data_IF_295916195455
#
_entry.id   IF_295916195455
#
_cell.length_a   1.000
_cell.length_b   1.000
_cell.length_c   1.000
_cell.angle_alpha   90.00
_cell.angle_beta   90.00
_cell.angle_gamma   90.00
#
_symmetry.space_group_name_H-M   'P 1'
#
loop_
_entity.id
_entity.type
_entity.pdbx_description
1 polymer ?
#
# COMPACT_ATOMS: atom_id res chain seq x y z
N UNK A 1 36.92 -27.51 15.39
CA UNK A 1 35.28 -27.93 14.74
C UNK A 1 34.12 -27.07 14.04
N UNK A 2 34.67 -26.27 13.39
CA UNK A 2 33.62 -25.24 12.39
C UNK A 2 32.14 -25.91 12.20
N UNK A 3 31.10 -25.51 12.61
CA UNK A 3 29.48 -25.92 12.55
C UNK A 3 29.14 -25.98 10.54
N UNK A 4 29.08 -27.31 10.19
CA UNK A 4 28.71 -27.09 8.80
C UNK A 4 27.91 -26.62 8.68
N UNK A 5 27.57 -25.37 7.70
CA UNK A 5 26.62 -25.02 6.96
C UNK A 5 25.75 -26.07 6.38
N UNK A 6 24.92 -26.56 6.84
CA UNK A 6 23.90 -27.53 6.22
C UNK A 6 23.26 -26.63 5.22
N UNK A 7 23.49 -26.87 3.50
CA UNK A 7 23.33 -26.41 2.56
C UNK A 7 21.53 -26.17 3.10
N UNK A 8 20.93 -25.43 2.81
CA UNK A 8 19.65 -25.77 2.16
C UNK A 8 19.42 -25.98 0.90
N UNK A 9 18.28 -26.87 0.87
CA UNK A 9 17.82 -27.49 -0.54
C UNK A 9 17.85 -26.39 -1.32
N UNK A 10 18.48 -26.48 -2.78
CA UNK A 10 18.06 -25.27 -3.64
C UNK A 10 15.99 -25.47 -3.91
N UNK A 11 15.47 -24.11 -2.75
CA UNK A 11 14.43 -23.74 -3.70
C UNK A 11 14.21 -23.62 -5.16
N UNK A 12 13.50 -24.78 -5.53
CA UNK A 12 13.08 -24.69 -7.48
C UNK A 12 12.75 -23.06 -7.90
N UNK A 13 13.67 -22.62 -8.45
CA UNK A 13 13.53 -21.31 -8.70
C UNK A 13 12.41 -20.96 -9.97
N UNK A 14 11.19 -20.39 -9.42
CA UNK A 14 10.01 -19.97 -10.16
C UNK A 14 10.43 -19.66 -11.14
N UNK A 15 11.02 -19.87 -12.27
CA UNK A 15 11.08 -19.03 -13.66
C UNK A 15 10.00 -17.85 -13.43
N UNK A 16 10.63 -16.18 -13.67
CA UNK A 16 10.32 -15.15 -13.31
C UNK A 16 8.74 -15.21 -14.62
N UNK A 17 8.63 -16.26 -15.80
CA UNK A 17 7.97 -16.14 -16.70
C UNK A 17 6.44 -16.66 -15.89
N UNK A 18 6.89 -17.78 -15.27
CA UNK A 18 5.75 -18.67 -14.20
C UNK A 18 4.95 -17.81 -12.86
N UNK A 19 6.15 -17.16 -12.47
CA UNK A 19 5.80 -15.89 -11.26
C UNK A 19 4.75 -15.16 -11.88
N UNK A 20 4.96 -14.50 -12.70
CA UNK A 20 3.65 -13.51 -13.53
C UNK A 20 2.20 -14.53 -14.00
N UNK A 21 2.29 -15.45 -13.57
CA UNK A 21 1.03 -16.66 -13.92
C UNK A 21 0.28 -16.55 -12.71
N UNK A 22 1.31 -16.81 -11.24
CA UNK A 22 0.51 -16.70 -10.27
C UNK A 22 -0.09 -15.04 -9.88
N UNK A 23 -1.44 -15.52 -9.30
CA UNK A 23 -2.66 -14.62 -8.77
C UNK A 23 -1.88 -13.60 -8.20
N UNK A 24 -1.54 -14.42 -6.48
CA UNK A 24 -0.59 -13.47 -5.42
C UNK A 24 0.46 -12.57 -6.55
N UNK A 25 1.10 -12.97 -7.24
CA UNK A 25 1.98 -11.90 -7.47
C UNK A 25 1.47 -11.22 -8.18
N UNK A 26 0.79 -11.37 -9.18
CA UNK A 26 -0.44 -10.44 -10.34
C UNK A 26 -1.00 -9.28 -9.45
N UNK A 27 -1.97 -9.93 -8.30
CA UNK A 27 -2.14 -9.36 -6.90
C UNK A 27 -1.19 -8.60 -5.98
N UNK A 28 -0.01 -8.63 -5.57
CA UNK A 28 1.04 -7.77 -5.50
C UNK A 28 1.86 -6.31 -5.97
N UNK A 29 1.30 -6.60 -7.69
CA UNK A 29 1.81 -6.17 -8.92
C UNK A 29 0.70 -4.74 -8.65
N UNK A 30 -0.95 -5.01 -9.02
CA UNK A 30 -2.06 -4.56 -8.63
C UNK A 30 -1.65 -3.13 -7.30
N UNK A 31 -1.72 -4.44 -6.13
CA UNK A 31 -1.52 -3.59 -5.00
C UNK A 31 -0.45 -2.62 -5.18
N UNK A 32 0.65 -2.73 -5.25
CA UNK A 32 1.64 -1.75 -5.94
C UNK A 32 1.80 -0.50 -6.65
N UNK A 33 0.61 -0.62 -7.55
CA UNK A 33 0.40 0.23 -8.19
C UNK A 33 -0.45 1.35 -7.95
N UNK A 34 -1.72 0.79 -7.22
CA UNK A 34 -2.90 1.33 -6.73
C UNK A 34 -2.56 2.02 -5.51
N UNK A 35 -1.41 1.38 -3.95
CA UNK A 35 -1.10 2.15 -3.27
C UNK A 35 -0.36 3.38 -3.53
N UNK A 36 0.86 2.96 -4.52
CA UNK A 36 1.67 4.30 -5.08
C UNK A 36 0.72 5.39 -5.34
N UNK A 37 -0.13 4.69 -6.46
CA UNK A 37 -1.49 5.75 -7.23
C UNK A 37 -2.18 6.75 -6.04
N UNK A 38 -2.49 6.29 -5.00
CA UNK A 38 -2.90 7.10 -3.48
C UNK A 38 -2.02 7.39 -2.44
N UNK A 39 -0.60 7.16 -3.02
CA UNK A 39 0.34 7.77 -1.82
C UNK A 39 0.67 9.01 -2.51
N UNK A 40 1.32 8.75 -3.85
CA UNK A 40 2.33 9.80 -4.72
C UNK A 40 1.13 10.75 -5.41
N UNK A 41 0.64 9.83 -6.05
CA UNK A 41 -0.79 10.45 -6.68
C UNK A 41 -1.52 12.00 -6.32
N UNK A 42 -2.62 11.27 -5.15
CA UNK A 42 -2.99 12.03 -4.21
C UNK A 42 -2.66 12.45 -3.33
N UNK A 43 -1.85 12.22 -2.61
CA UNK A 43 -1.36 12.41 -1.13
C UNK A 43 -0.15 13.61 -1.15
N UNK A 44 1.11 13.42 -1.87
CA UNK A 44 2.09 14.26 -2.11
C UNK A 44 1.72 14.96 -3.47
N UNK A 45 0.71 14.93 -4.74
CA UNK A 45 0.57 15.60 -5.70
C UNK A 45 -0.81 16.90 -5.44
N UNK A 46 -1.44 16.21 -5.02
CA UNK A 46 -2.82 17.19 -4.73
C UNK A 46 -3.43 18.00 -3.32
N UNK A 47 -2.41 16.84 -2.48
CA UNK A 47 -2.95 17.35 -1.23
C UNK A 47 -2.52 18.46 -0.27
N UNK A 48 -1.23 19.12 -1.08
CA UNK A 48 -0.60 20.43 -0.80
C UNK A 48 -1.54 21.21 -1.53
N UNK A 49 -2.03 21.13 -2.71
CA UNK A 49 -2.76 22.42 -3.33
C UNK A 49 -4.11 22.47 -2.63
N UNK A 50 -5.18 21.15 -2.33
CA UNK A 50 -6.09 21.59 -1.52
C UNK A 50 -5.82 21.90 -0.57
N UNK A 51 -4.68 21.53 0.75
CA UNK A 51 -4.88 22.50 2.04
C UNK A 51 -4.13 24.17 1.60
N UNK A 52 -3.95 24.67 0.72
CA UNK A 52 -3.26 26.46 0.43
C UNK A 52 -4.59 26.72 -0.46
N UNK A 53 -5.02 26.17 -1.51
CA UNK A 53 -6.25 26.58 -2.36
C UNK A 53 -7.96 26.52 -1.87
N UNK A 54 -7.83 25.53 -1.05
CA UNK A 54 -9.61 25.06 -0.64
C UNK A 54 -9.83 25.48 0.50
N UNK A 55 -8.66 24.99 1.73
CA UNK A 55 -9.12 24.78 3.10
C UNK A 55 -8.16 26.48 3.28
N UNK A 56 -7.79 27.09 2.23
CA UNK A 56 -7.07 29.02 2.95
C UNK A 56 -5.82 28.28 3.87
N UNK A 57 -4.91 27.18 4.16
CA UNK A 57 -4.08 27.32 5.12
C UNK A 57 -2.85 27.11 4.47
N UNK A 58 -1.74 27.37 5.42
CA UNK A 58 -0.68 27.70 4.71
C UNK A 58 0.30 26.01 4.57
N UNK A 59 1.60 26.01 4.14
CA UNK A 59 2.50 25.04 3.52
C UNK A 59 2.87 24.41 4.88
N UNK A 60 2.94 24.91 5.75
CA UNK A 60 3.21 24.61 7.18
C UNK A 60 2.19 23.31 7.79
N UNK A 61 1.30 23.77 7.58
CA UNK A 61 -0.45 22.84 7.69
C UNK A 61 -0.05 21.60 6.81
N UNK A 62 0.44 21.34 5.82
CA UNK A 62 0.57 20.15 4.82
C UNK A 62 1.93 19.98 5.49
N UNK A 63 2.80 19.99 6.16
CA UNK A 63 3.89 19.55 6.72
C UNK A 63 4.17 18.39 8.33
N UNK A 64 3.11 19.28 8.71
CA UNK A 64 2.43 18.84 10.75
C UNK A 64 1.38 17.78 9.65
N UNK A 65 0.52 17.79 8.63
CA UNK A 65 -0.40 16.53 8.29
C UNK A 65 0.66 15.29 7.89
N UNK A 66 2.07 15.41 7.72
CA UNK A 66 2.65 14.41 6.57
C UNK A 66 3.41 13.99 8.10
N UNK A 67 4.07 14.83 8.89
CA UNK A 67 4.35 14.14 10.34
C UNK A 67 3.21 13.87 11.12
N UNK A 68 2.35 13.84 11.33
CA UNK A 68 0.67 13.38 11.79
C UNK A 68 1.12 12.00 11.43
N UNK A 69 1.22 11.78 9.76
CA UNK A 69 0.79 10.47 9.41
C UNK A 69 1.99 9.44 9.53
N UNK A 70 3.21 10.10 9.18
CA UNK A 70 4.78 9.60 9.43
C UNK A 70 4.64 8.85 11.25
N UNK A 71 4.40 9.93 12.22
CA UNK A 71 4.47 9.22 13.88
C UNK A 71 3.40 8.30 13.99
N UNK A 72 2.16 8.66 13.59
CA UNK A 72 0.82 6.98 13.63
C UNK A 72 1.40 6.12 12.86
N UNK A 73 1.82 6.15 11.66
CA UNK A 73 2.32 4.66 11.01
C UNK A 73 3.75 4.47 11.95
N UNK A 74 4.53 5.06 12.27
CA UNK A 74 5.77 4.71 12.92
C UNK A 74 5.07 3.70 14.21
N UNK A 75 4.28 4.07 14.95
CA UNK A 75 3.46 3.76 16.43
C UNK A 75 2.88 2.52 16.31
N UNK A 76 2.08 2.77 15.00
CA UNK A 76 1.44 1.13 14.67
C UNK A 76 2.28 0.37 13.68
N UNK A 77 3.39 0.08 13.35
CA UNK A 77 4.38 -0.75 12.57
C UNK A 77 5.07 -1.48 13.61
N UNK A 78 4.76 -1.29 15.33
CA UNK A 78 5.14 -2.42 16.09
C UNK A 78 4.25 -3.18 16.53
N UNK A 79 2.65 -2.69 16.43
CA UNK A 79 1.59 -3.17 16.74
C UNK A 79 1.02 -4.15 15.94
N UNK A 80 0.80 -3.65 14.13
CA UNK A 80 1.01 -4.56 12.72
C UNK A 80 1.92 -5.97 12.79
N UNK A 81 3.22 -5.61 12.96
CA UNK A 81 4.06 -6.71 12.95
C UNK A 81 3.65 -7.73 13.93
N UNK A 82 3.20 -7.67 15.01
CA UNK A 82 2.97 -8.45 15.81
C UNK A 82 1.22 -9.45 15.57
N UNK A 83 0.41 -8.19 15.07
CA UNK A 83 -0.78 -8.94 14.55
C UNK A 83 -1.05 -9.58 12.99
N UNK A 84 0.19 -9.23 12.31
CA UNK A 84 0.63 -9.88 10.89
C UNK A 84 1.17 -11.70 11.43
N UNK A 85 1.74 -11.81 12.40
CA UNK A 85 2.04 -12.64 12.98
C UNK A 85 1.12 -13.76 13.92
N UNK A 86 -0.43 -12.84 13.84
CA UNK A 86 -1.08 -13.82 14.68
C UNK A 86 -2.54 -14.13 14.21
N UNK A 87 -2.86 -13.35 13.08
CA UNK A 87 -3.78 -13.30 12.05
C UNK A 87 -3.47 -13.36 10.67
N UNK A 88 -2.63 -13.37 10.67
CA UNK A 88 -2.04 -13.62 8.92
C UNK A 88 -1.91 -12.31 8.09
N UNK A 89 -1.56 -12.19 6.70
CA UNK A 89 -1.42 -10.98 5.97
C UNK A 89 -2.77 -10.61 5.41
N UNK A 90 -3.87 -11.48 5.09
CA UNK A 90 -4.88 -11.32 3.76
C UNK A 90 -5.75 -10.23 4.95
N UNK A 91 -5.66 -10.73 6.67
CA UNK A 91 -6.29 -9.99 7.15
C UNK A 91 -5.81 -8.26 7.75
N UNK A 92 -4.26 -8.19 7.50
CA UNK A 92 -3.76 -6.99 7.72
C UNK A 92 -4.24 -6.08 6.34
N UNK A 93 -4.17 -6.70 5.27
CA UNK A 93 -4.65 -6.07 3.95
C UNK A 93 -6.38 -5.60 4.02
N UNK A 94 -6.54 -6.55 4.35
CA UNK A 94 -8.22 -5.91 4.69
C UNK A 94 -8.40 -4.43 5.71
N UNK A 95 -7.42 -4.96 6.53
CA UNK A 95 -8.02 -3.88 7.46
C UNK A 95 -7.49 -2.55 7.57
N UNK A 96 -5.79 -2.73 6.68
CA UNK A 96 -5.37 -1.44 5.95
C UNK A 96 -6.11 -0.92 5.20
N UNK A 97 -6.61 -1.22 4.18
CA UNK A 97 -7.58 -1.36 2.92
C UNK A 97 -8.60 -0.29 3.51
N UNK A 98 -9.43 -0.80 4.19
CA UNK A 98 -10.76 -0.28 5.09
C UNK A 98 -10.34 1.13 5.33
N UNK A 99 -9.12 1.31 5.83
CA UNK A 99 -8.67 2.23 6.90
C UNK A 99 -8.12 3.43 5.94
N UNK A 100 -7.45 3.11 5.16
CA UNK A 100 -6.94 3.80 3.60
C UNK A 100 -8.44 4.69 2.82
N UNK A 101 -8.98 3.36 2.33
CA UNK A 101 -10.24 4.32 2.25
C UNK A 101 -11.06 5.37 2.77
N UNK A 102 -11.53 5.07 4.17
CA UNK A 102 -11.88 5.79 4.87
C UNK A 102 -11.11 7.31 4.84
N UNK A 103 -9.63 6.86 5.11
CA UNK A 103 -9.17 7.90 5.60
C UNK A 103 -9.13 9.28 4.41
N UNK A 104 -9.16 8.67 2.96
CA UNK A 104 -9.69 9.16 1.65
C UNK A 104 -11.02 9.89 1.21
N UNK A 105 -12.00 9.15 2.07
CA UNK A 105 -13.08 9.58 2.01
C UNK A 105 -13.48 10.78 2.96
N UNK A 106 -12.71 11.15 4.02
CA UNK A 106 -12.84 11.84 4.83
C UNK A 106 -11.92 13.33 4.55
N UNK A 107 -11.01 12.73 3.91
CA UNK A 107 -10.44 13.47 2.98
C UNK A 107 -11.32 14.60 1.77
N UNK A 108 -12.16 13.41 0.94
CA UNK A 108 -12.99 14.11 -0.19
C UNK A 108 -14.14 15.36 0.91
N UNK A 109 -14.45 14.75 1.80
CA UNK A 109 -15.35 15.58 2.90
C UNK A 109 -14.75 16.46 3.61
N UNK A 110 -13.67 16.63 3.33
CA UNK A 110 -12.89 17.85 4.55
C UNK A 110 -13.17 19.22 4.14
N UNK A 111 -13.79 20.07 5.03
CA UNK A 111 -13.75 21.47 5.16
C UNK A 111 -12.90 22.37 5.52
N UNK A 112 -12.23 21.84 6.54
CA UNK A 112 -11.37 22.18 7.87
C UNK A 112 -10.25 21.60 7.63
N UNK A 113 -9.27 22.73 8.21
CA UNK A 113 -7.44 21.76 8.47
C UNK A 113 -7.61 20.84 9.65
N UNK A 114 -8.90 20.75 10.28
CA UNK A 114 -8.47 20.04 11.73
C UNK A 114 -9.13 18.39 10.96
N UNK A 115 -10.38 18.55 10.20
CA UNK A 115 -10.56 17.09 9.42
C UNK A 115 -9.72 16.51 8.35
N UNK A 116 -8.63 17.86 7.78
CA UNK A 116 -7.39 16.84 7.13
C UNK A 116 -6.49 16.37 8.03
N UNK A 117 -6.15 17.18 9.29
CA UNK A 117 -5.37 16.50 9.86
C UNK A 117 -5.56 15.61 10.66
N UNK A 118 -6.86 14.77 11.10
CA UNK A 118 -7.34 13.37 11.50
C UNK A 118 -7.19 12.67 10.20
N UNK A 119 -7.61 13.25 8.97
CA UNK A 119 -7.85 12.45 7.66
C UNK A 119 -6.27 12.08 7.22
N UNK A 120 -5.23 12.58 7.82
CA UNK A 120 -3.93 12.39 8.20
C UNK A 120 -3.62 10.96 9.05
N UNK A 121 -4.11 11.51 9.89
CA UNK A 121 -3.93 10.45 11.03
C UNK A 121 -4.19 8.89 10.93
N UNK A 122 -5.44 9.05 10.47
CA UNK A 122 -5.95 7.89 9.75
C UNK A 122 -5.05 7.31 8.74
N UNK A 123 -5.20 8.04 7.48
CA UNK A 123 -3.85 7.38 6.52
C UNK A 123 -2.50 6.66 7.06
N UNK A 124 -2.15 7.45 7.86
CA UNK A 124 -0.67 6.87 8.64
C UNK A 124 -1.09 5.55 8.99
N UNK A 125 -2.36 5.16 10.09
CA UNK A 125 -2.59 3.98 10.38
C UNK A 125 -2.86 3.19 9.38
N UNK A 126 -3.76 3.11 7.99
CA UNK A 126 -3.89 2.47 7.21
C UNK A 126 -2.29 2.20 5.88
N UNK A 127 -1.73 3.05 6.33
CA UNK A 127 -0.35 2.92 5.58
C UNK A 127 0.55 1.82 6.69
N UNK A 128 0.98 2.02 7.83
CA UNK A 128 1.20 0.70 8.69
C UNK A 128 0.84 -0.63 8.28
N UNK A 129 -0.65 -0.60 8.30
CA UNK A 129 -0.99 -1.86 8.08
C UNK A 129 -1.05 -2.85 6.29
N UNK A 130 -1.15 -1.75 5.89
CA UNK A 130 -0.51 -2.27 3.89
C UNK A 130 0.82 -2.29 3.71
N UNK A 131 1.92 -1.53 4.14
CA UNK A 131 3.35 -1.69 3.77
C UNK A 131 3.89 -2.54 4.49
N UNK A 132 3.34 -2.93 5.74
CA UNK A 132 3.90 -4.78 6.33
C UNK A 132 3.24 -5.68 5.58
N UNK A 133 2.23 -5.69 5.08
CA UNK A 133 1.37 -6.87 4.06
C UNK A 133 2.10 -6.81 2.92
N UNK A 134 2.37 -5.75 2.12
CA UNK A 134 3.23 -6.07 0.86
C UNK A 134 4.27 -6.37 1.05
N UNK A 135 5.51 -5.87 2.07
CA UNK A 135 6.70 -6.19 1.51
C UNK A 135 6.57 -8.10 2.30
N UNK A 136 5.92 -8.56 3.05
CA UNK A 136 5.81 -9.80 3.48
C UNK A 136 5.62 -10.70 2.10
N UNK A 137 4.43 -10.64 1.73
CA UNK A 137 3.93 -11.11 0.47
C UNK A 137 4.80 -11.26 -0.76
N UNK A 138 5.79 -10.45 -1.02
CA UNK A 138 6.92 -10.23 -2.22
C UNK A 138 7.93 -11.08 -1.76
N UNK A 139 8.00 -11.04 -0.59
CA UNK A 139 9.40 -11.84 0.37
C UNK A 139 9.07 -13.73 0.19
N UNK A 140 7.72 -13.43 0.60
CA UNK A 140 7.71 -14.92 1.04
C UNK A 140 7.51 -15.83 -0.38
N UNK A 141 6.56 -14.65 -1.44
CA UNK A 141 6.53 -16.02 -2.81
C UNK A 141 7.98 -16.30 -3.39
N UNK A 142 9.13 -15.52 -3.18
CA UNK A 142 10.46 -15.57 -4.08
C UNK A 142 11.34 -15.68 -2.64
N UNK A 143 11.48 -15.73 -1.90
CA UNK A 143 12.54 -16.55 -1.00
C UNK A 143 13.85 -15.36 -0.55
N UNK A 144 13.61 -14.07 -1.13
CA UNK A 144 15.11 -13.75 -1.07
C UNK A 144 16.01 -13.52 -2.25
N UNK A 145 15.99 -14.46 -3.49
CA UNK A 145 16.42 -14.44 -4.10
C UNK A 145 15.84 -13.83 -5.95
N UNK A 146 14.58 -13.24 -5.48
CA UNK A 146 13.95 -12.59 -6.76
C UNK A 146 14.22 -11.26 -6.95
N UNK A 147 15.55 -11.13 -7.24
CA UNK A 147 15.53 -9.76 -7.88
C UNK A 147 14.43 -9.33 -8.92
N UNK A 148 14.57 -9.87 -10.27
CA UNK A 148 13.28 -9.78 -11.35
C UNK A 148 12.25 -9.20 -10.84
N UNK A 149 11.49 -10.06 -10.13
CA UNK A 149 10.32 -9.64 -9.13
C UNK A 149 10.36 -8.77 -8.62
N UNK A 150 10.97 -8.77 -7.54
CA UNK A 150 11.07 -7.27 -6.98
C UNK A 150 10.78 -6.19 -7.66
N UNK A 151 12.01 -6.13 -8.63
CA UNK A 151 12.06 -5.20 -9.79
C UNK A 151 10.78 -4.64 -10.85
N UNK A 152 10.49 -5.84 -10.85
CA UNK A 152 8.94 -6.12 -11.79
C UNK A 152 7.61 -5.40 -10.48
N UNK A 153 7.90 -5.46 -9.47
CA UNK A 153 6.65 -5.37 -8.32
C UNK A 153 7.55 -3.62 -8.00
N UNK A 154 8.31 -3.23 -8.21
CA UNK A 154 9.00 -1.89 -8.34
C UNK A 154 8.29 -1.10 -9.21
N UNK A 155 8.39 -1.44 -10.34
CA UNK A 155 7.92 -0.84 -11.54
C UNK A 155 6.66 -0.70 -11.63
N UNK A 156 5.92 -1.67 -11.41
CA UNK A 156 4.27 -1.37 -10.85
C UNK A 156 3.95 -0.43 -10.01
N UNK A 157 4.79 -0.55 -9.37
CA UNK A 157 4.70 1.26 -7.87
C UNK A 157 4.91 2.03 -8.64
N UNK A 158 6.20 2.19 -9.31
CA UNK A 158 6.62 3.66 -10.40
C UNK A 158 5.65 4.12 -11.48
N UNK A 159 5.01 3.05 -11.74
CA UNK A 159 3.82 3.32 -13.28
C UNK A 159 2.81 4.07 -12.02
N UNK A 160 2.13 3.69 -10.95
CA UNK A 160 1.45 4.17 -9.90
C UNK A 160 1.80 5.66 -9.69
N UNK A 161 3.15 5.92 -9.23
CA UNK A 161 3.50 6.83 -8.85
C UNK A 161 4.03 7.69 -9.78
N UNK A 162 3.96 7.44 -11.34
CA UNK A 162 4.11 8.53 -12.28
C UNK A 162 2.33 9.31 -13.20
N UNK A 163 1.77 7.52 -13.08
CA UNK A 163 0.14 8.23 -13.69
C UNK A 163 -0.83 8.62 -12.73
N UNK A 164 -0.57 8.28 -11.03
CA UNK A 164 -1.33 8.59 -10.51
C UNK A 164 -1.24 10.27 -10.59
N UNK A 165 -0.35 11.53 -10.19
CA UNK A 165 -0.63 12.66 -10.25
C UNK A 165 -1.07 13.30 -11.26
N UNK A 166 -0.65 12.59 -12.86
CA UNK A 166 -1.23 13.35 -14.29
C UNK A 166 -2.85 13.09 -13.93
N UNK A 167 -3.03 12.12 -14.00
CA UNK A 167 -4.71 11.46 -13.90
C UNK A 167 -5.64 12.62 -12.55
N UNK A 168 -4.52 12.33 -11.32
CA UNK A 168 -6.06 12.88 -10.26
C UNK A 168 -5.52 14.35 -10.43
N UNK A 169 -4.58 14.88 -10.76
CA UNK A 169 -4.40 16.85 -11.36
C UNK A 169 -5.43 16.66 -12.36
N UNK A 170 -5.19 16.26 -13.32
CA UNK A 170 -6.55 16.27 -14.20
C UNK A 170 -8.02 16.69 -14.19
N UNK A 171 -8.46 15.38 -12.99
CA UNK A 171 -9.32 15.40 -12.45
C UNK A 171 -9.60 16.56 -11.20
N UNK A 172 -8.60 16.67 -10.30
CA UNK A 172 -8.90 18.07 -9.39
C UNK A 172 -9.08 19.31 -10.36
N UNK A 173 -8.26 19.87 -11.41
CA UNK A 173 -8.47 20.84 -11.94
C UNK A 173 -10.08 21.49 -13.13
N UNK A 174 -10.03 19.89 -13.29
CA UNK A 174 -11.10 20.02 -14.28
C UNK A 174 -12.64 19.77 -13.59
N UNK A 175 -12.27 19.02 -12.45
CA UNK A 175 -13.74 19.31 -11.86
C UNK A 175 -13.61 19.82 -9.90
N UNK A 176 -12.75 18.99 -9.34
CA UNK A 176 -12.44 19.90 -7.94
C UNK A 176 -11.91 18.40 -7.34
N UNK A 177 -11.08 19.35 -6.55
CA UNK A 177 -10.43 18.08 -5.35
C UNK A 177 -11.36 17.18 -4.75
N UNK A 178 -12.55 17.50 -4.58
CA UNK A 178 -13.61 15.98 -3.63
C UNK A 178 -13.07 15.66 -5.09
N UNK A 179 -13.89 15.73 -6.17
CA UNK A 179 -14.06 14.61 -6.97
C UNK A 179 -12.82 13.78 -7.23
N UNK A 180 -11.69 14.66 -7.62
CA UNK A 180 -10.15 13.82 -7.77
C UNK A 180 -10.02 12.81 -6.20
N UNK A 181 -10.74 13.22 -4.97
CA UNK A 181 -10.58 12.24 -3.62
C UNK A 181 -11.60 11.03 -4.04
N UNK A 182 -12.49 11.36 -4.00
CA UNK A 182 -13.60 10.08 -4.76
C UNK A 182 -13.14 9.23 -5.89
N UNK A 183 -12.90 9.62 -6.86
CA UNK A 183 -12.62 9.06 -7.95
C UNK A 183 -10.93 7.95 -7.50
N UNK A 184 -10.21 8.76 -7.02
CA UNK A 184 -9.09 7.85 -6.12
C UNK A 184 -9.14 6.54 -5.45
N UNK A 185 -10.63 6.85 -4.56
CA UNK A 185 -10.89 5.95 -3.27
C UNK A 185 -11.66 4.97 -3.95
N UNK A 186 -12.66 4.82 -4.96
CA UNK A 186 -13.16 3.91 -5.85
C UNK A 186 -12.33 3.17 -6.80
N UNK A 187 -11.07 3.98 -7.14
CA UNK A 187 -9.73 3.08 -8.04
C UNK A 187 -9.43 2.12 -7.24
N UNK A 188 -8.62 3.02 -5.75
CA UNK A 188 -8.41 2.17 -5.00
C UNK A 188 -9.36 0.84 -4.29
N UNK A 189 -10.52 1.19 -4.32
CA UNK A 189 -11.59 0.17 -4.07
C UNK A 189 -11.62 -0.86 -4.63
N UNK A 190 -11.28 -0.94 -6.39
CA UNK A 190 -11.03 -2.29 -6.92
C UNK A 190 -9.61 -3.11 -6.26
N UNK A 191 -8.96 -2.88 -5.88
CA UNK A 191 -8.11 -3.93 -4.86
C UNK A 191 -8.80 -4.90 -3.61
N UNK A 192 -10.10 -4.42 -3.18
CA UNK A 192 -10.63 -5.56 -2.68
C UNK A 192 -10.81 -6.19 -3.17
N UNK A 193 -11.00 -6.86 -4.72
CA UNK A 193 -11.15 -7.63 -5.89
C UNK A 193 -9.93 -8.95 -5.52
N UNK A 194 -8.75 -8.41 -5.31
CA UNK A 194 -7.36 -9.23 -5.06
C UNK A 194 -7.46 -9.23 -4.21
N UNK A 195 -7.68 -8.98 -3.04
CA UNK A 195 -7.83 -8.83 -1.15
C UNK A 195 -8.21 -10.66 -1.01
N UNK A 196 -9.61 -10.42 -1.88
CA UNK A 196 -10.75 -11.44 -1.57
C UNK A 196 -10.55 -12.59 -2.41
N UNK A 197 -9.66 -12.69 -3.56
CA UNK A 197 -9.64 -14.08 -4.10
C UNK A 197 -8.00 -14.33 -3.56
N UNK A 198 -7.55 -13.44 -2.98
CA UNK A 198 -5.83 -14.15 -2.75
C UNK A 198 -6.04 -14.94 -1.75
N UNK A 199 -5.43 -16.53 -1.48
CA UNK A 199 -5.42 -17.61 -0.73
C UNK A 199 -4.29 -16.95 0.80
N UNK A 200 -4.68 -17.07 2.16
CA UNK A 200 -3.28 -16.67 2.71
C UNK A 200 -2.06 -17.42 3.05
N UNK A 201 -1.19 -16.47 2.13
CA UNK A 201 -0.08 -16.74 1.60
C UNK A 201 0.96 -17.74 2.98
N UNK A 202 0.13 -17.48 4.30
CA UNK A 202 0.90 -17.98 5.59
C UNK A 202 1.19 -19.41 5.24
N UNK A 203 -0.57 -20.42 4.72
CA UNK A 203 -0.29 -21.92 4.84
C UNK A 203 0.22 -22.80 3.72
N UNK A 204 0.54 -21.79 2.97
CA UNK A 204 1.36 -22.47 1.30
C UNK A 204 2.74 -22.71 1.63
N UNK A 205 3.90 -22.36 3.22
CA UNK A 205 4.78 -22.74 3.45
C UNK A 205 4.84 -23.97 3.94
N UNK A 206 3.65 -24.45 4.62
CA UNK A 206 3.76 -25.74 4.99
C UNK A 206 3.11 -26.86 4.36
N UNK A 207 2.41 -26.20 2.81
CA UNK A 207 2.03 -27.00 2.00
C UNK A 207 3.10 -27.84 0.82
N UNK A 208 4.36 -27.18 1.08
CA UNK A 208 5.28 -27.77 -0.06
C UNK A 208 6.38 -28.59 1.00
N UNK A 209 6.32 -28.71 1.74
CA UNK A 209 7.25 -29.55 3.23
C UNK A 209 6.23 -30.69 3.42
N UNK A 210 5.44 -31.13 2.71
CA UNK A 210 4.77 -32.29 2.29
C UNK A 210 4.31 -32.75 1.06
N UNK A 211 5.30 -32.48 0.00
CA UNK A 211 5.49 -33.47 -1.42
C UNK A 211 7.19 -33.08 -0.98
#
# INVERSE_FOLDING_TARGET
LAPRHTAVAPHEQIKFFEAIKLFPFRAALVFAFLTNWVTFGLRNSILPLFVTNQLHSTAAMVGYGFTVTAVIQGLFLTFVGRLSDLRGRKFLLYLGWIITVAAVLILAAATSIYAFIFSMAIFGAGAAFMGTAHANIVGDLFGGKAGRAIATWQMAGDAGLIIGPIVIGTLADTHSYRTAFIASALFFAISIYFIVKMEETRESTGLLEKK
#
